data_IF_854123734923
#
_entry.id   IF_854123734923
#
_cell.length_a   1.000
_cell.length_b   1.000
_cell.length_c   1.000
_cell.angle_alpha   90.00
_cell.angle_beta   90.00
_cell.angle_gamma   90.00
#
_symmetry.space_group_name_H-M   'P 1'
#
loop_
_entity.id
_entity.type
_entity.pdbx_description
1 polymer ?
#
# COMPACT_ATOMS: atom_id res chain seq x y z
N UNK A 1 6.95 -17.50 1.51
CA UNK A 1 5.98 -17.35 2.63
C UNK A 1 6.91 -16.75 4.13
N UNK A 2 6.79 -16.12 4.38
CA UNK A 2 7.41 -15.42 5.78
C UNK A 2 6.48 -15.39 6.78
N UNK A 3 7.24 -15.78 7.81
CA UNK A 3 6.09 -16.40 9.06
C UNK A 3 6.71 -15.42 9.97
N UNK A 4 6.23 -14.69 11.07
CA UNK A 4 6.56 -14.05 12.15
C UNK A 4 5.92 -14.08 13.53
N UNK A 5 5.99 -14.89 14.41
CA UNK A 5 5.72 -15.11 16.00
C UNK A 5 6.40 -15.02 17.12
N UNK A 6 6.46 -13.41 17.36
CA UNK A 6 7.37 -12.87 17.81
C UNK A 6 7.17 -12.19 19.15
N UNK A 7 7.35 -11.62 20.34
CA UNK A 7 7.52 -11.05 21.21
C UNK A 7 8.85 -10.27 21.38
N UNK A 8 9.14 -9.41 21.76
CA UNK A 8 10.30 -8.36 21.58
C UNK A 8 9.62 -6.96 23.02
N UNK A 9 10.12 -7.00 24.57
CA UNK A 9 10.17 -5.84 24.78
C UNK A 9 11.35 -4.76 24.89
N UNK A 10 10.73 -3.44 24.03
CA UNK A 10 11.63 -2.48 23.66
C UNK A 10 11.00 -0.96 25.17
N UNK A 11 11.92 -1.09 26.13
CA UNK A 11 11.88 -0.25 27.39
C UNK A 11 10.84 -0.47 27.72
N UNK A 12 9.00 0.56 27.66
CA UNK A 12 7.70 0.56 27.65
C UNK A 12 7.21 -0.08 26.66
N UNK A 13 7.50 0.06 25.88
CA UNK A 13 6.66 -0.51 24.79
C UNK A 13 6.74 -2.24 24.34
N UNK A 14 6.03 -2.98 24.60
CA UNK A 14 5.88 -4.41 24.30
C UNK A 14 5.50 -5.03 23.13
N UNK A 15 6.49 -5.11 21.97
CA UNK A 15 5.84 -5.87 20.79
C UNK A 15 5.21 -7.19 20.67
N UNK A 16 3.97 -7.45 20.11
CA UNK A 16 3.70 -8.89 19.80
C UNK A 16 3.47 -8.44 18.48
N UNK A 17 3.45 -9.64 17.35
CA UNK A 17 3.25 -10.02 16.21
C UNK A 17 2.95 -11.29 15.89
N UNK A 18 1.81 -11.76 15.36
CA UNK A 18 1.46 -13.18 14.70
C UNK A 18 0.74 -12.76 13.52
N UNK A 19 2.00 -12.82 12.56
CA UNK A 19 1.53 -13.10 10.98
C UNK A 19 1.67 -13.72 10.03
N UNK A 20 1.58 -14.35 8.91
CA UNK A 20 1.82 -15.05 7.69
C UNK A 20 1.79 -13.97 5.82
N UNK A 21 3.03 -13.22 6.29
CA UNK A 21 3.25 -12.67 4.63
C UNK A 21 3.42 -13.60 3.24
N UNK A 22 2.25 -13.47 2.34
CA UNK A 22 2.89 -14.40 1.03
C UNK A 22 3.97 -13.74 0.76
N UNK A 23 4.58 -14.70 0.02
CA UNK A 23 5.41 -15.08 -1.02
C UNK A 23 6.09 -14.10 -2.11
N UNK A 24 4.90 -13.09 -2.44
CA UNK A 24 5.21 -12.26 -3.36
C UNK A 24 4.21 -10.70 -2.79
N UNK A 25 4.15 -9.50 -3.51
CA UNK A 25 3.83 -8.33 -3.36
C UNK A 25 3.97 -7.80 -2.09
N UNK A 26 3.37 -6.64 -1.86
CA UNK A 26 4.24 -5.88 -0.98
C UNK A 26 2.77 -5.93 0.06
N UNK A 27 2.97 -6.24 1.34
CA UNK A 27 2.26 -6.10 2.69
C UNK A 27 2.95 -5.05 3.73
N UNK A 28 2.23 -3.79 3.11
CA UNK A 28 2.25 -2.78 4.29
C UNK A 28 2.19 -2.72 5.79
N UNK A 29 2.93 -2.36 6.53
CA UNK A 29 3.31 -2.16 7.99
C UNK A 29 3.04 -0.38 8.21
N UNK A 30 1.71 -0.25 8.74
CA UNK A 30 1.01 0.80 9.01
C UNK A 30 0.76 1.03 10.47
N UNK A 31 0.69 2.18 10.70
CA UNK A 31 0.41 2.73 12.44
C UNK A 31 1.12 4.48 12.73
N UNK A 32 0.58 4.70 13.30
CA UNK A 32 1.43 5.99 14.11
C UNK A 32 2.91 5.84 14.07
N UNK A 33 3.58 6.94 14.36
CA UNK A 33 4.57 6.94 14.67
C UNK A 33 4.99 6.33 16.39
N UNK A 34 6.39 5.30 16.38
CA UNK A 34 6.35 4.97 17.76
C UNK A 34 5.74 3.55 18.21
N UNK A 35 4.73 3.24 16.84
CA UNK A 35 3.96 1.57 17.45
C UNK A 35 5.01 0.81 17.24
N UNK A 36 6.23 1.08 16.49
CA UNK A 36 6.62 -0.38 16.82
C UNK A 36 7.13 -1.28 15.44
N UNK A 37 6.96 -0.37 14.13
CA UNK A 37 6.61 -0.47 13.18
C UNK A 37 8.16 -0.97 12.28
N UNK A 38 9.22 -0.17 12.41
CA UNK A 38 10.09 -0.19 12.51
C UNK A 38 11.50 -1.38 12.97
N UNK A 39 10.91 -1.51 14.55
CA UNK A 39 11.68 -2.72 15.39
C UNK A 39 10.94 -4.26 14.85
N UNK A 40 9.53 -4.33 14.64
CA UNK A 40 9.10 -5.41 14.04
C UNK A 40 9.87 -5.65 12.83
N UNK A 41 10.27 -4.97 11.87
CA UNK A 41 11.08 -5.11 10.49
C UNK A 41 12.89 -5.14 10.89
N UNK A 42 13.31 -4.87 11.85
CA UNK A 42 14.19 -4.94 12.80
C UNK A 42 14.87 -6.64 12.79
N UNK A 43 13.39 -6.88 13.72
CA UNK A 43 13.62 -8.33 13.87
C UNK A 43 13.61 -9.42 12.99
N UNK A 44 13.16 -9.05 12.12
CA UNK A 44 12.82 -10.11 10.49
C UNK A 44 14.65 -9.78 10.32
N UNK A 45 14.77 -8.35 9.87
CA UNK A 45 16.30 -8.53 9.43
C UNK A 45 17.47 -8.88 10.22
N UNK A 46 17.12 -8.99 11.79
CA UNK A 46 18.09 -9.68 12.61
C UNK A 46 19.08 -8.27 13.12
N UNK A 47 18.41 -7.39 13.32
CA UNK A 47 19.33 -6.32 13.89
C UNK A 47 18.81 -5.93 15.13
N UNK A 48 17.24 -6.58 15.64
CA UNK A 48 17.54 -6.88 16.99
C UNK A 48 16.73 -8.63 17.19
N UNK A 49 17.04 -8.87 18.59
CA UNK A 49 16.89 -10.63 18.18
C UNK A 49 15.26 -10.45 19.36
N UNK A 50 14.02 -11.31 19.00
CA UNK A 50 13.37 -11.28 19.63
C UNK A 50 13.41 -11.93 20.93
N UNK A 51 12.46 -12.04 21.93
CA UNK A 51 12.69 -12.50 23.29
C UNK A 51 11.70 -13.93 23.36
N UNK A 52 11.14 -13.90 22.72
CA UNK A 52 9.97 -15.22 22.54
C UNK A 52 9.70 -15.47 21.01
N UNK A 53 9.74 -16.84 20.66
CA UNK A 53 9.40 -16.96 19.63
C UNK A 53 9.90 -17.11 18.74
N UNK A 54 9.43 -17.35 17.19
CA UNK A 54 10.33 -17.34 16.09
C UNK A 54 10.05 -16.50 14.39
N UNK A 55 10.84 -16.36 13.96
CA UNK A 55 11.13 -15.81 12.20
C UNK A 55 11.45 -16.97 11.12
N UNK A 56 10.61 -17.34 10.90
CA UNK A 56 10.79 -17.86 9.18
C UNK A 56 10.30 -17.58 7.77
N UNK A 57 11.27 -17.40 7.32
CA UNK A 57 11.23 -16.79 5.75
C UNK A 57 11.49 -18.48 4.58
N UNK A 58 10.48 -18.38 3.94
CA UNK A 58 10.04 -19.70 3.48
C UNK A 58 10.18 -21.11 3.92
N UNK A 59 11.33 -22.16 3.91
CA UNK A 59 11.45 -23.14 4.71
C UNK A 59 12.76 -22.71 5.23
N UNK A 60 13.38 -21.59 5.31
CA UNK A 60 14.60 -21.55 6.55
C UNK A 60 14.14 -20.69 7.62
N UNK A 61 14.63 -21.15 8.36
CA UNK A 61 14.92 -20.34 10.16
C UNK A 61 15.32 -19.65 10.74
N UNK A 62 14.68 -18.17 10.31
CA UNK A 62 15.77 -16.98 10.81
C UNK A 62 15.75 -16.81 12.08
N UNK A 63 15.47 -17.44 12.89
CA UNK A 63 15.39 -17.43 14.16
C UNK A 63 14.56 -17.77 14.76
N UNK A 64 14.93 -18.85 15.84
CA UNK A 64 14.27 -19.31 16.80
C UNK A 64 14.29 -19.51 18.04
N UNK A 65 13.60 -19.05 19.23
CA UNK A 65 14.68 -18.80 20.57
C UNK A 65 14.35 -20.13 21.14
N UNK A 66 13.23 -21.21 20.90
CA UNK A 66 13.11 -22.29 21.79
C UNK A 66 14.24 -23.14 21.32
N UNK A 67 14.29 -23.03 19.68
CA UNK A 67 15.40 -24.07 19.26
C UNK A 67 16.73 -23.54 19.71
N UNK A 68 16.93 -22.30 20.11
CA UNK A 68 18.57 -21.14 20.05
C UNK A 68 18.96 -21.29 18.53
N UNK A 69 18.08 -21.14 17.74
CA UNK A 69 18.45 -21.27 16.06
C UNK A 69 18.71 -19.27 16.65
N UNK A 70 19.81 -18.53 15.53
CA UNK A 70 19.59 -17.61 15.05
C UNK A 70 20.78 -17.19 14.10
N UNK A 71 20.22 -17.08 12.57
CA UNK A 71 20.86 -16.59 12.08
C UNK A 71 21.17 -15.36 11.31
N UNK A 72 22.92 -15.50 11.30
CA UNK A 72 23.50 -14.04 11.35
C UNK A 72 22.86 -12.72 10.32
N UNK A 73 22.78 -12.03 10.18
CA UNK A 73 21.91 -10.94 9.32
C UNK A 73 22.37 -11.45 8.16
N UNK A 74 23.84 -11.40 7.88
CA UNK A 74 24.52 -11.33 6.29
C UNK A 74 24.21 -12.77 5.90
N UNK A 75 23.84 -13.70 6.19
CA UNK A 75 23.04 -14.90 5.96
C UNK A 75 21.42 -14.87 5.51
N UNK A 76 20.82 -13.95 6.16
CA UNK A 76 19.35 -13.72 5.91
C UNK A 76 18.74 -13.74 4.15
N UNK A 77 19.64 -13.12 3.52
CA UNK A 77 19.46 -12.78 2.10
C UNK A 77 18.53 -11.96 2.18
N UNK A 78 18.57 -10.98 3.10
CA UNK A 78 17.24 -9.81 3.54
C UNK A 78 18.00 -8.58 2.72
N UNK A 79 17.17 -7.90 1.26
CA UNK A 79 17.55 -6.17 0.83
C UNK A 79 16.68 -5.36 2.07
N UNK A 80 17.72 -4.38 2.36
CA UNK A 80 17.26 -3.53 3.32
C UNK A 80 17.42 -2.32 2.96
N UNK A 81 16.08 -1.60 2.88
CA UNK A 81 16.13 -0.17 2.53
C UNK A 81 15.54 0.77 3.79
N UNK A 82 16.80 1.42 4.27
CA UNK A 82 16.75 2.79 5.41
C UNK A 82 16.12 3.49 4.91
N UNK A 83 15.64 4.09 6.44
CA UNK A 83 14.64 5.83 5.62
C UNK A 83 15.93 6.95 5.25
N UNK A 84 17.00 6.69 6.04
CA UNK A 84 18.13 7.33 5.49
C UNK A 84 18.65 6.13 4.18
N UNK A 85 18.87 6.72 3.20
CA UNK A 85 19.34 5.88 2.14
C UNK A 85 21.03 5.23 2.37
N UNK A 86 21.63 5.69 3.50
CA UNK A 86 23.15 5.21 3.89
C UNK A 86 24.27 4.35 3.12
N UNK A 87 23.47 5.94 1.51
CA UNK A 87 24.60 5.38 0.87
C UNK A 87 26.45 5.56 0.91
N UNK A 88 27.62 4.66 0.86
CA UNK A 88 28.71 4.38 1.05
C UNK A 88 29.36 6.03 0.29
N UNK A 89 29.58 7.00 1.13
CA UNK A 89 30.26 8.38 0.57
C UNK A 89 31.39 8.32 -0.60
N UNK A 90 32.47 7.57 -0.17
CA UNK A 90 33.37 6.83 -1.06
C UNK A 90 33.75 6.15 -2.29
N UNK A 91 32.12 5.65 -2.17
CA UNK A 91 31.80 4.91 -3.89
C UNK A 91 30.84 6.13 -4.54
N UNK A 92 31.66 5.42 -5.82
CA UNK A 92 30.26 5.94 -6.85
C UNK A 92 28.84 5.11 -6.48
N UNK A 93 28.10 5.64 -7.60
CA UNK A 93 26.51 5.26 -7.68
C UNK A 93 26.91 3.71 -7.94
N UNK A 94 27.77 3.31 -9.59
CA UNK A 94 27.83 2.03 -10.05
C UNK A 94 29.02 1.21 -8.56
N UNK A 95 29.70 1.32 -7.69
CA UNK A 95 30.52 0.96 -6.91
C UNK A 95 29.73 0.72 -5.55
N UNK A 96 28.43 1.64 -5.12
CA UNK A 96 27.31 1.22 -4.14
C UNK A 96 26.50 0.57 -4.89
N UNK A 97 26.09 0.19 -5.95
CA UNK A 97 25.02 -1.01 -6.63
C UNK A 97 26.19 -2.50 -6.67
N UNK A 98 27.25 -2.35 -6.56
CA UNK A 98 28.29 -3.44 -6.79
C UNK A 98 28.40 -3.68 -5.23
N UNK A 99 28.01 -3.29 -4.13
CA UNK A 99 28.56 -3.50 -2.89
C UNK A 99 27.30 -4.39 -2.50
N UNK A 100 28.08 -5.87 -2.06
CA UNK A 100 27.59 -6.90 -1.59
C UNK A 100 26.68 -7.58 -2.98
N UNK A 101 27.20 -7.55 -4.20
CA UNK A 101 26.74 -8.13 -5.48
C UNK A 101 27.48 -9.80 -5.57
N UNK A 102 26.61 -10.41 -5.50
CA UNK A 102 26.95 -12.19 -5.23
C UNK A 102 26.25 -12.33 -6.69
N UNK A 103 26.51 -13.03 -7.30
CA UNK A 103 25.98 -14.30 -8.76
C UNK A 103 25.41 -13.38 -9.58
N UNK A 104 25.16 -11.92 -9.68
CA UNK A 104 24.32 -11.09 -10.26
C UNK A 104 25.27 -10.94 -11.72
N UNK A 105 24.17 -11.59 -12.67
CA UNK A 105 24.73 -11.44 -14.08
C UNK A 105 24.65 -9.84 -14.61
N UNK A 106 25.12 -9.49 -15.69
CA UNK A 106 25.45 -8.29 -15.63
C UNK A 106 24.11 -7.34 -16.27
N UNK A 107 23.25 -8.65 -17.23
CA UNK A 107 21.96 -8.17 -17.70
C UNK A 107 20.86 -7.54 -16.75
N UNK A 108 20.82 -8.35 -15.45
CA UNK A 108 20.25 -8.12 -13.87
C UNK A 108 20.67 -7.08 -13.26
N UNK A 109 21.72 -6.29 -13.49
CA UNK A 109 22.70 -5.48 -12.91
C UNK A 109 22.08 -4.22 -14.34
N UNK A 110 21.90 -4.34 -15.31
CA UNK A 110 21.54 -3.22 -16.22
C UNK A 110 20.12 -3.07 -16.17
N UNK A 111 19.13 -4.68 -16.11
CA UNK A 111 17.46 -4.42 -15.92
C UNK A 111 17.41 -3.82 -14.69
N UNK A 112 17.92 -3.88 -13.68
CA UNK A 112 17.63 -3.16 -12.38
C UNK A 112 17.99 -1.60 -12.36
N UNK A 113 18.97 -1.07 -12.93
CA UNK A 113 19.95 0.13 -13.22
C UNK A 113 18.54 0.98 -13.70
N UNK A 114 18.27 0.20 -14.87
CA UNK A 114 17.03 0.99 -15.88
C UNK A 114 15.72 0.85 -15.56
N UNK A 115 15.34 -0.25 -14.63
CA UNK A 115 14.00 -0.54 -14.00
C UNK A 115 13.80 0.95 -12.72
N UNK A 116 15.06 1.15 -12.54
CA UNK A 116 15.38 2.34 -11.36
C UNK A 116 15.48 3.86 -11.83
N UNK A 117 16.05 4.16 -13.24
CA UNK A 117 16.13 5.02 -13.99
C UNK A 117 17.05 5.71 -13.70
N UNK A 118 18.60 4.56 -13.11
CA UNK A 118 19.66 5.45 -12.36
C UNK A 118 20.79 5.09 -13.41
N UNK A 119 20.59 5.23 -14.53
CA UNK A 119 21.98 4.89 -15.72
C UNK A 119 22.70 6.10 -15.59
N UNK A 120 22.08 6.94 -15.95
CA UNK A 120 22.93 8.53 -15.89
C UNK A 120 23.87 9.00 -14.62
N UNK A 121 23.17 8.41 -13.40
CA UNK A 121 23.84 8.64 -12.22
C UNK A 121 25.23 7.49 -11.71
N UNK A 122 25.54 6.44 -12.52
CA UNK A 122 26.28 5.59 -12.18
C UNK A 122 27.89 5.79 -11.97
N UNK A 123 28.37 7.03 -12.34
CA UNK A 123 29.48 7.95 -12.84
C UNK A 123 29.38 8.57 -11.24
N UNK A 124 28.66 8.84 -11.23
CA UNK A 124 28.10 10.19 -9.67
C UNK A 124 28.58 9.39 -8.56
N UNK A 125 28.65 10.60 -7.27
CA UNK A 125 28.70 10.49 -5.91
C UNK A 125 27.61 10.36 -4.92
N UNK A 126 27.43 9.80 -3.69
CA UNK A 126 26.42 10.20 -3.22
C UNK A 126 25.84 11.49 -2.97
N UNK A 127 26.91 12.47 -2.92
CA UNK A 127 27.16 13.85 -2.38
C UNK A 127 26.19 14.56 -3.59
N UNK A 128 26.74 14.42 -4.33
CA UNK A 128 25.92 15.06 -5.50
C UNK A 128 24.23 14.85 -6.41
N UNK A 129 23.72 13.82 -5.35
CA UNK A 129 22.64 13.35 -5.55
C UNK A 129 21.63 13.80 -5.07
N UNK A 130 20.63 13.87 -5.38
CA UNK A 130 19.20 14.19 -4.80
C UNK A 130 18.62 13.25 -3.81
N UNK A 131 17.67 13.29 -2.69
CA UNK A 131 17.11 12.45 -2.06
C UNK A 131 16.97 11.81 -2.36
N UNK A 132 15.70 11.72 -3.45
CA UNK A 132 15.33 11.05 -4.34
C UNK A 132 15.93 9.59 -5.23
N UNK A 133 16.95 10.57 -5.83
CA UNK A 133 18.23 9.40 -6.44
C UNK A 133 19.14 8.72 -5.27
N UNK A 134 19.20 9.46 -4.41
CA UNK A 134 19.50 8.38 -3.31
C UNK A 134 19.23 7.12 -2.75
N UNK A 135 18.00 7.39 -2.59
CA UNK A 135 16.61 6.51 -2.13
C UNK A 135 16.82 5.05 -3.49
N UNK A 136 16.61 5.55 -4.42
CA UNK A 136 16.33 4.82 -5.54
C UNK A 136 17.57 4.07 -6.03
N UNK A 137 19.36 4.41 -5.57
CA UNK A 137 20.41 4.19 -5.79
C UNK A 137 20.57 3.26 -4.47
N UNK A 138 20.11 3.28 -3.19
CA UNK A 138 19.73 1.93 -1.94
C UNK A 138 18.73 1.20 -2.30
N UNK A 139 17.80 1.30 -2.70
CA UNK A 139 16.78 0.41 -3.53
C UNK A 139 17.77 -0.15 -4.41
N UNK A 140 18.27 -0.01 -5.67
CA UNK A 140 19.13 -0.94 -6.36
C UNK A 140 20.15 -1.76 -5.52
N UNK A 141 21.17 -1.05 -5.12
CA UNK A 141 21.72 -1.98 -4.03
C UNK A 141 21.24 -2.71 -3.32
N UNK A 142 20.00 -2.57 -2.71
CA UNK A 142 19.39 -3.94 -1.70
C UNK A 142 18.50 -4.82 -2.31
N UNK A 143 18.13 -4.63 -3.88
CA UNK A 143 17.52 -5.83 -5.07
C UNK A 143 19.17 -6.82 -5.39
N UNK A 144 20.12 -5.84 -5.56
CA UNK A 144 21.48 -6.64 -6.50
C UNK A 144 22.05 -7.35 -5.52
N UNK A 145 21.41 -7.55 -3.83
CA UNK A 145 22.23 -8.61 -3.40
C UNK A 145 22.00 -10.17 -3.37
N UNK A 146 20.34 -10.15 -4.21
CA UNK A 146 19.43 -11.22 -4.64
C UNK A 146 18.98 -11.69 -3.41
N UNK A 147 18.31 -10.83 -2.94
CA UNK A 147 17.51 -10.81 -1.51
C UNK A 147 16.34 -12.17 -2.04
N UNK A 148 15.89 -12.60 -0.27
CA UNK A 148 14.35 -13.56 -0.40
C UNK A 148 13.60 -13.07 -0.02
N UNK A 149 13.24 -11.60 0.24
CA UNK A 149 12.77 -10.48 0.38
C UNK A 149 13.44 -9.34 0.49
N UNK A 150 12.31 -8.24 0.56
CA UNK A 150 12.66 -6.50 0.64
C UNK A 150 12.24 -6.15 2.02
N UNK A 151 12.72 -5.36 2.58
CA UNK A 151 12.32 -4.31 3.80
C UNK A 151 12.64 -3.25 3.67
N UNK A 152 11.78 -2.10 3.51
CA UNK A 152 11.77 -0.73 3.18
C UNK A 152 11.11 -0.22 4.48
N UNK A 153 11.71 1.18 5.35
CA UNK A 153 11.51 1.61 6.46
C UNK A 153 10.96 2.78 6.17
N UNK A 154 10.03 3.11 5.81
CA UNK A 154 9.80 4.55 5.77
C UNK A 154 10.53 5.13 4.24
N UNK A 155 10.80 4.99 3.14
CA UNK A 155 11.69 4.88 1.83
C UNK A 155 11.24 6.70 1.23
N UNK A 156 10.07 6.97 1.74
CA UNK A 156 9.32 8.24 1.30
C UNK A 156 9.31 9.19 1.92
N UNK A 157 9.69 9.34 3.36
CA UNK A 157 9.31 9.93 4.46
C UNK A 157 10.49 11.01 4.58
N UNK A 158 11.25 11.26 3.77
CA UNK A 158 12.55 12.16 4.30
C UNK A 158 12.50 13.40 2.67
N UNK A 159 11.62 12.88 2.09
CA UNK A 159 11.08 13.42 0.11
C UNK A 159 10.17 14.42 0.37
N UNK A 160 10.66 15.87 -0.31
CA UNK A 160 9.71 16.79 -0.89
C UNK A 160 8.67 16.16 -1.98
N UNK A 161 7.36 16.71 -1.56
CA UNK A 161 6.26 15.93 -2.47
C UNK A 161 6.47 15.99 -4.03
N UNK A 162 7.01 16.96 -5.16
CA UNK A 162 7.48 15.82 -6.29
C UNK A 162 8.38 14.92 -6.40
N UNK A 163 9.24 14.85 -5.51
CA UNK A 163 10.15 13.76 -5.21
C UNK A 163 9.36 12.46 -5.05
N UNK A 164 8.55 12.71 -3.92
CA UNK A 164 8.16 11.24 -3.35
C UNK A 164 7.16 11.10 -4.99
N UNK A 165 6.46 12.05 -5.21
CA UNK A 165 5.74 11.25 -6.73
C UNK A 165 6.33 10.58 -7.54
N UNK A 166 7.73 11.32 -7.91
CA UNK A 166 8.42 10.41 -8.43
C UNK A 166 8.99 9.24 -8.27
N UNK A 167 9.44 9.07 -7.22
CA UNK A 167 9.87 7.49 -6.81
C UNK A 167 9.09 6.77 -6.36
N UNK A 168 7.49 7.57 -6.47
CA UNK A 168 6.23 6.49 -5.85
C UNK A 168 6.05 5.14 -6.96
N UNK A 169 6.06 6.35 -8.76
CA UNK A 169 6.28 5.68 -9.84
C UNK A 169 7.36 4.48 -10.51
N UNK A 170 8.26 4.64 -9.67
CA UNK A 170 9.47 3.82 -9.95
C UNK A 170 8.74 2.53 -8.79
N UNK A 171 8.83 2.56 -7.12
CA UNK A 171 8.34 1.75 -6.55
C UNK A 171 6.45 0.93 -6.94
N UNK A 172 5.94 1.88 -7.49
CA UNK A 172 4.59 1.03 -8.51
C UNK A 172 5.66 -0.17 -9.48
N UNK A 173 5.83 0.31 -10.28
CA UNK A 173 6.78 -0.56 -11.28
C UNK A 173 7.47 -1.69 -10.77
N UNK A 174 8.31 -1.07 -9.70
CA UNK A 174 9.30 -2.19 -9.52
C UNK A 174 8.17 -3.49 -8.56
N UNK A 175 7.33 -2.77 -7.94
CA UNK A 175 6.19 -3.85 -7.32
C UNK A 175 5.78 -4.84 -7.94
N UNK A 176 5.48 -4.34 -9.23
CA UNK A 176 4.95 -5.51 -10.21
C UNK A 176 5.84 -6.45 -10.82
N UNK A 177 7.02 -5.76 -11.14
CA UNK A 177 7.97 -6.28 -12.09
C UNK A 177 9.23 -7.59 -11.03
N UNK A 178 9.03 -7.34 -10.00
CA UNK A 178 10.09 -8.09 -8.83
C UNK A 178 9.06 -9.10 -8.37
N UNK A 179 9.68 -10.39 -8.16
CA UNK A 179 8.71 -11.66 -7.59
C UNK A 179 9.16 -12.14 -6.50
N UNK A 180 9.53 -11.07 -5.26
CA UNK A 180 9.32 -11.24 -4.19
C UNK A 180 8.93 -10.27 -3.55
N UNK A 181 8.69 -11.10 -2.32
CA UNK A 181 7.78 -9.79 -0.74
C UNK A 181 8.22 -8.84 -0.58
N UNK A 182 7.85 -7.95 -0.07
CA UNK A 182 8.20 -6.80 -0.14
C UNK A 182 7.52 -6.41 1.55
N UNK A 183 7.64 -6.16 2.33
CA UNK A 183 7.91 -5.50 3.70
C UNK A 183 8.18 -3.87 3.39
N UNK A 184 6.98 -2.83 3.17
CA UNK A 184 6.55 -1.83 3.23
C UNK A 184 6.05 -0.78 4.63
N UNK A 185 7.15 -0.18 5.41
CA UNK A 185 6.77 0.51 6.60
C UNK A 185 6.24 2.31 6.11
N UNK A 186 5.05 2.31 6.53
CA UNK A 186 4.38 3.74 6.14
C UNK A 186 3.85 3.89 6.98
N UNK A 187 3.29 5.73 7.49
CA UNK A 187 2.22 6.10 8.06
C UNK A 187 1.43 7.21 7.27
N UNK A 188 2.01 6.60 5.73
CA UNK A 188 0.87 7.81 4.73
C UNK A 188 0.02 6.96 3.89
N UNK A 189 -1.31 7.34 3.76
CA UNK A 189 -2.41 6.93 3.38
C UNK A 189 -2.00 6.96 2.06
N UNK A 190 -1.95 7.57 1.18
CA UNK A 190 -1.31 7.57 -0.17
C UNK A 190 -0.35 6.45 -0.41
N UNK A 191 0.82 6.03 0.10
CA UNK A 191 1.72 5.38 -0.06
C UNK A 191 1.22 3.80 0.04
N UNK A 192 0.11 3.83 1.60
CA UNK A 192 -0.81 2.53 1.27
C UNK A 192 -1.82 2.10 0.28
N UNK A 193 -2.43 2.83 0.11
CA UNK A 193 -3.34 2.60 -0.78
C UNK A 193 -3.34 2.09 -2.34
N UNK A 194 -1.39 2.83 -2.69
CA UNK A 194 -1.16 2.67 -4.10
C UNK A 194 0.13 1.45 -4.24
N UNK A 195 0.64 1.15 -3.04
CA UNK A 195 1.69 0.08 -3.07
C UNK A 195 0.99 -0.92 -2.90
N UNK A 196 0.60 -1.49 -1.69
CA UNK A 196 0.27 -2.09 -0.79
C UNK A 196 -0.68 -3.35 -1.27
N UNK A 197 -0.61 -4.52 -1.10
CA UNK A 197 -1.77 -5.58 -1.22
C UNK A 197 -2.20 -5.58 0.18
N UNK A 198 -1.58 -5.61 1.05
CA UNK A 198 -2.18 -6.03 2.31
C UNK A 198 -1.48 -4.95 3.21
N UNK A 199 -2.51 -5.00 4.64
CA UNK A 199 -1.75 -4.30 5.43
C UNK A 199 -1.81 -5.24 6.74
N UNK A 200 -0.36 -4.88 7.66
CA UNK A 200 -0.39 -5.01 8.49
C UNK A 200 -0.52 -3.87 9.78
N UNK A 201 -1.90 -3.53 10.41
CA UNK A 201 -2.17 -2.38 11.35
C UNK A 201 -1.51 -2.66 12.56
N UNK A 202 -0.81 -1.42 12.92
CA UNK A 202 0.30 -1.89 14.43
C UNK A 202 -0.45 -0.80 14.94
N UNK A 203 -1.14 -1.11 16.37
CA UNK A 203 -0.66 0.25 17.25
C UNK A 203 0.18 -0.21 18.94
N UNK A 204 0.80 0.60 19.40
CA UNK A 204 0.94 0.29 20.80
C UNK A 204 2.07 -1.13 21.26
N UNK A 205 2.65 -1.02 19.71
CA UNK A 205 3.46 -2.90 19.94
C UNK A 205 2.56 -3.96 19.12
N UNK A 206 1.23 -3.52 19.25
CA UNK A 206 0.32 -5.16 18.83
C UNK A 206 0.22 -5.03 17.07
N UNK A 207 -0.60 -6.18 16.73
CA UNK A 207 -0.99 -6.23 15.40
C UNK A 207 -2.49 -6.36 15.79
N UNK A 208 -3.28 -5.31 15.64
CA UNK A 208 -4.74 -5.30 15.44
C UNK A 208 -5.35 -5.54 14.27
N UNK A 209 -4.51 -5.56 13.41
CA UNK A 209 -5.91 -6.35 12.30
C UNK A 209 -4.27 -6.61 10.90
N UNK A 210 -4.57 -7.78 10.48
CA UNK A 210 -4.19 -8.02 8.81
C UNK A 210 -5.02 -8.75 7.75
N UNK A 211 -5.21 -8.19 6.83
CA UNK A 211 -5.90 -8.42 5.43
C UNK A 211 -5.51 -7.66 4.22
N UNK A 212 -6.12 -7.94 3.42
CA UNK A 212 -6.08 -6.84 2.01
C UNK A 212 -6.25 -5.52 2.68
N UNK A 213 -5.90 -4.53 1.97
CA UNK A 213 -5.91 -2.84 1.72
C UNK A 213 -7.40 -2.32 1.57
N UNK A 214 -7.73 -3.27 0.82
CA UNK A 214 -9.67 -2.77 0.85
C UNK A 214 -10.45 -3.66 1.64
N UNK A 215 -10.22 -4.37 2.22
CA UNK A 215 -11.24 -5.45 3.58
C UNK A 215 -10.44 -4.49 5.08
N UNK A 216 -9.12 -3.93 5.44
CA UNK A 216 -8.60 -2.98 6.22
C UNK A 216 -9.17 -1.69 6.31
N UNK A 217 -9.40 -1.06 5.14
CA UNK A 217 -9.73 0.43 4.42
C UNK A 217 -11.24 0.41 4.82
N UNK A 218 -11.93 -0.34 4.53
CA UNK A 218 -13.85 -0.29 4.45
C UNK A 218 -13.81 -1.06 6.17
N UNK A 219 -13.04 -1.31 7.14
CA UNK A 219 -12.88 -1.92 8.24
C UNK A 219 -13.59 -0.23 9.07
N UNK A 220 -14.07 -1.00 10.34
CA UNK A 220 -14.48 -0.03 11.63
C UNK A 220 -13.11 0.27 12.11
N UNK A 221 -11.78 -1.12 12.43
CA UNK A 221 -11.08 -0.89 13.00
C UNK A 221 -10.15 0.34 12.76
N UNK A 222 -10.31 0.59 11.12
CA UNK A 222 -9.16 1.82 10.56
C UNK A 222 -9.74 3.34 10.41
N UNK A 223 -11.12 3.21 10.73
CA UNK A 223 -11.61 4.83 10.82
C UNK A 223 -11.00 6.22 11.23
N UNK A 224 -10.12 5.27 12.84
CA UNK A 224 -9.51 6.52 13.26
C UNK A 224 -8.43 7.08 12.18
N UNK A 225 -7.97 6.25 11.52
CA UNK A 225 -7.03 6.55 10.67
C UNK A 225 -7.04 7.27 9.55
N UNK A 226 -8.41 7.58 8.94
CA UNK A 226 -9.06 8.33 8.24
C UNK A 226 -9.05 9.47 8.46
N UNK A 227 -8.98 9.78 9.51
CA UNK A 227 -9.21 11.46 10.06
C UNK A 227 -10.68 11.59 10.25
N UNK A 228 -11.05 12.97 10.46
CA UNK A 228 -12.02 14.01 10.70
C UNK A 228 -12.70 14.15 9.21
N UNK A 229 -11.28 13.89 8.33
CA UNK A 229 -12.10 13.95 6.88
C UNK A 229 -12.86 12.73 6.06
N UNK A 230 -13.51 13.41 4.68
CA UNK A 230 -14.06 12.48 4.14
C UNK A 230 -14.42 10.86 4.36
N UNK A 231 -15.40 10.33 4.06
CA UNK A 231 -15.38 9.00 3.80
C UNK A 231 -15.01 8.48 3.01
N UNK A 232 -14.31 6.99 2.73
CA UNK A 232 -14.32 7.09 1.18
C UNK A 232 -14.06 5.61 1.12
N UNK A 233 -14.74 4.78 0.12
CA UNK A 233 -15.20 3.39 -0.38
C UNK A 233 -13.77 3.01 -0.92
N UNK A 234 -12.91 2.10 -1.05
CA UNK A 234 -11.95 1.43 -1.65
C UNK A 234 -12.13 -0.14 -2.45
N UNK A 235 -12.14 -0.17 -3.81
CA UNK A 235 -12.55 -1.11 -3.91
C UNK A 235 -11.78 -1.31 -5.19
N UNK A 236 -11.18 -3.11 -5.67
CA UNK A 236 -10.20 -3.64 -6.15
C UNK A 236 -11.25 -3.88 -7.10
N UNK A 237 -11.23 -3.96 -8.16
CA UNK A 237 -12.49 -4.08 -9.49
C UNK A 237 -11.47 -5.16 -10.85
N UNK A 238 -11.94 -5.79 -11.30
CA UNK A 238 -11.93 -6.36 -12.59
C UNK A 238 -11.76 -5.28 -14.14
N UNK A 239 -11.23 -5.07 -14.84
CA UNK A 239 -11.32 -4.75 -16.13
C UNK A 239 -12.58 -5.37 -17.11
N UNK A 240 -13.48 -5.13 -17.23
CA UNK A 240 -14.40 -5.37 -18.07
C UNK A 240 -14.39 -5.23 -19.24
N UNK A 241 -13.86 -3.97 -20.06
CA UNK A 241 -13.52 -3.29 -21.41
C UNK A 241 -12.90 -1.81 -21.57
N UNK A 242 -12.21 -1.92 -22.72
CA UNK A 242 -11.79 -0.59 -22.97
C UNK A 242 -12.70 0.44 -23.98
N UNK A 243 -13.09 1.36 -23.45
CA UNK A 243 -13.44 2.34 -24.39
C UNK A 243 -12.72 3.74 -25.06
N UNK A 244 -11.97 2.97 -26.07
CA UNK A 244 -11.04 3.76 -26.88
C UNK A 244 -11.40 5.54 -27.31
N UNK A 245 -12.70 5.24 -28.59
CA UNK A 245 -13.05 6.73 -28.44
C UNK A 245 -13.80 7.30 -27.51
N UNK A 246 -13.47 7.27 -26.29
CA UNK A 246 -13.81 8.36 -24.85
C UNK A 246 -12.79 8.04 -23.97
N UNK A 247 -11.88 7.21 -24.37
CA UNK A 247 -10.49 7.49 -23.75
C UNK A 247 -10.96 6.58 -22.20
N UNK A 248 -11.96 5.57 -21.49
CA UNK A 248 -12.52 5.06 -20.86
C UNK A 248 -12.08 3.65 -20.74
N UNK A 249 -12.43 3.22 -19.25
CA UNK A 249 -12.33 1.59 -18.82
C UNK A 249 -13.68 1.18 -18.33
N UNK A 250 -14.09 0.50 -18.52
CA UNK A 250 -15.22 0.18 -17.71
C UNK A 250 -14.62 -1.15 -16.55
N UNK A 251 -14.78 -1.37 -15.27
CA UNK A 251 -14.78 -2.35 -14.24
C UNK A 251 -15.64 -2.78 -13.52
N UNK A 252 -16.12 -4.02 -14.04
CA UNK A 252 -17.04 -4.81 -13.58
C UNK A 252 -17.06 -4.63 -12.06
N UNK A 253 -17.99 -4.25 -11.94
CA UNK A 253 -19.10 -4.06 -10.16
C UNK A 253 -20.12 -4.86 -10.08
N UNK A 254 -20.00 -5.73 -10.04
CA UNK A 254 -21.59 -6.91 -10.38
C UNK A 254 -21.82 -7.23 -11.36
N UNK A 255 -23.14 -6.85 -11.61
CA UNK A 255 -24.19 -6.26 -12.56
C UNK A 255 -23.95 -5.23 -13.83
N UNK A 256 -23.02 -4.12 -12.69
CA UNK A 256 -23.32 -3.16 -12.85
C UNK A 256 -21.57 -2.32 -13.50
N UNK A 257 -21.09 -1.44 -13.85
CA UNK A 257 -19.80 -1.08 -14.42
C UNK A 257 -19.58 0.40 -14.09
N UNK A 258 -18.44 0.23 -13.39
CA UNK A 258 -18.17 1.77 -13.12
C UNK A 258 -16.90 1.88 -14.42
N UNK A 259 -17.09 3.66 -14.28
CA UNK A 259 -16.17 3.55 -15.49
C UNK A 259 -15.50 4.86 -14.63
N UNK A 260 -14.19 4.72 -15.50
CA UNK A 260 -13.08 5.43 -14.83
C UNK A 260 -12.33 5.84 -16.41
N UNK A 261 -11.33 6.92 -16.12
CA UNK A 261 -10.24 7.34 -17.60
C UNK A 261 -9.81 6.00 -17.80
N UNK A 262 -9.09 5.77 -19.25
CA UNK A 262 -8.34 4.87 -19.56
C UNK A 262 -7.10 4.31 -18.20
N UNK A 263 -6.71 2.63 -18.57
CA UNK A 263 -6.11 3.01 -17.83
C UNK A 263 -5.26 1.42 -18.63
N UNK A 264 -3.59 1.45 -18.25
CA UNK A 264 -2.88 0.39 -19.09
C UNK A 264 -3.13 -1.11 -18.98
N UNK A 265 -4.53 -1.44 -18.06
CA UNK A 265 -4.46 -2.52 -17.42
C UNK A 265 -5.59 -3.89 -18.65
N UNK A 266 -4.98 -4.71 -18.54
CA UNK A 266 -5.89 -5.62 -19.40
C UNK A 266 -6.54 -6.20 -18.78
N UNK A 267 -7.98 -6.35 -19.85
CA UNK A 267 -9.04 -6.97 -19.67
C UNK A 267 -8.92 -8.41 -18.13
N UNK A 268 -10.07 -8.30 -17.30
CA UNK A 268 -10.02 -9.33 -15.75
C UNK A 268 -8.93 -8.66 -15.16
N UNK A 269 -7.50 -7.99 -15.53
CA UNK A 269 -6.50 -7.50 -14.30
C UNK A 269 -7.36 -6.49 -13.41
N UNK A 270 -7.27 -6.94 -12.12
CA UNK A 270 -8.06 -5.69 -10.90
C UNK A 270 -7.31 -5.00 -11.03
N UNK A 271 -7.76 -3.49 -11.30
CA UNK A 271 -7.89 -1.96 -11.01
C UNK A 271 -8.51 -1.32 -9.21
N UNK A 272 -7.19 -1.21 -8.96
CA UNK A 272 -7.76 -0.30 -7.42
C UNK A 272 -8.10 0.95 -7.61
N UNK A 273 -9.39 1.12 -6.85
CA UNK A 273 -9.80 2.71 -7.04
C UNK A 273 -10.58 3.22 -5.47
N UNK A 274 -10.49 4.61 -5.64
CA UNK A 274 -10.94 5.35 -4.05
C UNK A 274 -11.83 6.21 -4.65
N UNK A 275 -13.20 6.23 -4.09
CA UNK A 275 -14.45 7.22 -4.02
C UNK A 275 -14.23 7.58 -2.97
N UNK A 276 -14.28 9.32 -2.95
CA UNK A 276 -14.44 10.03 -2.05
C UNK A 276 -15.63 10.37 -1.88
N UNK A 277 -16.38 10.51 -0.64
CA UNK A 277 -17.47 10.21 -0.44
C UNK A 277 -18.49 11.64 -0.93
N UNK A 278 -17.50 12.77 -1.45
CA UNK A 278 -18.07 14.46 -1.45
C UNK A 278 -18.16 14.19 -2.80
N UNK A 279 -17.71 13.21 -3.84
CA UNK A 279 -18.00 13.00 -4.86
C UNK A 279 -19.23 12.05 -5.34
N UNK A 280 -19.64 12.10 -4.74
CA UNK A 280 -21.12 10.74 -4.23
C UNK A 280 -22.31 11.58 -4.07
N UNK A 281 -22.92 11.45 -4.45
CA UNK A 281 -24.66 11.99 -4.78
C UNK A 281 -25.51 10.14 -4.87
N UNK A 282 -26.64 10.82 -4.31
CA UNK A 282 -27.69 10.04 -4.30
C UNK A 282 -29.00 10.73 -4.62
N UNK A 283 -29.69 10.02 -5.14
CA UNK A 283 -30.86 10.19 -5.78
C UNK A 283 -32.09 9.18 -5.55
N UNK A 284 -33.83 9.39 -4.97
CA UNK A 284 -34.21 8.45 -5.30
C UNK A 284 -35.14 7.92 -6.67
N UNK A 285 -34.85 8.38 -7.44
CA UNK A 285 -35.56 8.23 -9.11
C UNK A 285 -33.97 8.23 -9.88
N UNK A 286 -34.00 7.37 -10.88
CA UNK A 286 -33.18 7.01 -11.85
C UNK A 286 -32.50 8.65 -12.65
N UNK A 287 -31.24 9.03 -12.14
CA UNK A 287 -31.56 10.40 -12.94
C UNK A 287 -31.37 10.45 -14.63
N UNK A 288 -32.08 11.85 -15.34
CA UNK A 288 -32.25 11.73 -16.34
C UNK A 288 -30.98 12.41 -16.80
N UNK A 289 -30.60 13.28 -18.26
CA UNK A 289 -29.99 14.28 -18.76
C UNK A 289 -28.99 14.79 -17.58
N UNK A 290 -27.75 13.92 -17.47
CA UNK A 290 -27.00 14.13 -16.45
C UNK A 290 -25.82 14.32 -17.21
N UNK A 291 -24.69 14.89 -16.84
CA UNK A 291 -23.17 14.62 -17.73
C UNK A 291 -22.24 13.10 -16.71
N UNK A 292 -23.09 12.97 -15.34
CA UNK A 292 -22.64 12.38 -14.64
C UNK A 292 -22.80 10.79 -15.50
N UNK A 293 -21.72 9.85 -15.53
CA UNK A 293 -22.05 8.46 -16.18
C UNK A 293 -21.96 7.03 -15.47
N UNK A 294 -21.44 7.82 -14.40
CA UNK A 294 -21.31 6.47 -13.31
C UNK A 294 -22.65 6.92 -12.39
N UNK A 295 -23.70 5.95 -12.85
CA UNK A 295 -25.28 6.03 -12.30
C UNK A 295 -25.77 4.54 -11.93
N UNK A 296 -25.32 4.32 -10.47
CA UNK A 296 -25.43 3.00 -9.78
C UNK A 296 -26.58 2.72 -9.16
N UNK A 297 -27.26 1.64 -9.36
CA UNK A 297 -28.31 1.29 -8.66
C UNK A 297 -27.71 0.62 -7.44
N UNK A 298 -28.30 0.80 -6.13
CA UNK A 298 -27.98 0.18 -4.51
C UNK A 298 -28.67 0.36 -3.67
N UNK A 299 -28.86 -0.50 -2.41
CA UNK A 299 -29.72 0.36 -1.53
C UNK A 299 -28.79 -0.01 -0.32
N UNK A 300 -29.88 1.48 0.19
CA UNK A 300 -28.85 2.35 1.13
C UNK A 300 -28.78 1.05 2.75
N UNK A 301 -27.43 0.80 3.22
CA UNK A 301 -26.81 -0.09 4.54
C UNK A 301 -27.12 0.22 5.52
N UNK A 302 -25.79 1.64 5.36
CA UNK A 302 -26.10 2.75 6.73
C UNK A 302 -26.23 4.23 6.81
N UNK A 303 -26.50 4.63 7.55
CA UNK A 303 -26.65 6.46 8.24
C UNK A 303 -25.95 6.65 9.37
N UNK A 304 -25.28 7.66 9.26
CA UNK A 304 -24.07 8.62 10.18
C UNK A 304 -24.34 9.62 10.12
N UNK A 305 -24.95 10.08 11.25
CA UNK A 305 -25.26 11.55 11.20
C UNK A 305 -24.23 12.31 11.78
N UNK A 306 -23.29 13.01 11.31
CA UNK A 306 -21.92 13.73 12.13
C UNK A 306 -22.62 15.10 12.41
N UNK A 307 -22.17 16.17 12.96
CA UNK A 307 -22.61 17.63 13.44
C UNK A 307 -23.51 18.52 12.11
N UNK A 308 -22.70 17.95 11.19
CA UNK A 308 -22.52 19.16 9.43
C UNK A 308 -23.34 18.63 8.54
N UNK A 309 -23.19 16.83 8.52
CA UNK A 309 -23.25 16.14 7.19
C UNK A 309 -23.90 14.75 7.69
N UNK A 310 -24.00 14.01 6.91
CA UNK A 310 -24.66 12.77 6.88
C UNK A 310 -24.02 11.87 5.68
N UNK A 311 -23.23 10.70 6.60
CA UNK A 311 -22.33 9.82 5.69
C UNK A 311 -23.42 8.76 5.41
N UNK A 312 -24.03 8.17 4.26
CA UNK A 312 -24.77 7.01 3.94
C UNK A 312 -23.88 6.13 3.26
N UNK A 313 -23.71 4.83 3.79
CA UNK A 313 -23.30 3.77 3.14
C UNK A 313 -24.51 3.17 2.17
N UNK A 314 -24.37 3.47 0.93
CA UNK A 314 -25.17 2.03 -0.15
C UNK A 314 -24.57 1.03 -0.66
N UNK A 315 -24.82 0.10 -0.37
CA UNK A 315 -24.31 -1.33 -1.09
C UNK A 315 -24.76 -1.66 -1.99
N UNK A 316 -23.84 -1.56 -3.47
CA UNK A 316 -24.12 -1.80 -4.71
C UNK A 316 -23.46 -3.00 -5.45
N UNK A 317 -24.34 -3.98 -5.51
CA UNK A 317 -24.12 -5.16 -5.66
C UNK A 317 -22.75 -5.91 -4.83
N UNK A 318 -23.15 -6.11 -3.53
CA UNK A 318 -22.41 -6.34 -2.48
C UNK A 318 -21.06 -5.41 -2.37
N UNK A 319 -20.83 -4.53 -2.67
CA UNK A 319 -19.86 -3.07 -2.61
C UNK A 319 -20.40 -2.04 -1.98
N UNK A 320 -19.64 -1.32 -0.78
CA UNK A 320 -20.22 -0.73 0.20
C UNK A 320 -19.74 0.99 -0.49
N UNK A 321 -20.20 1.68 -1.00
CA UNK A 321 -20.00 2.80 -1.46
C UNK A 321 -20.54 4.28 -0.45
N UNK A 322 -19.85 5.22 0.18
CA UNK A 322 -20.14 5.91 0.61
C UNK A 322 -20.61 7.29 0.18
N UNK A 323 -21.60 8.23 0.33
CA UNK A 323 -22.08 9.05 -0.06
C UNK A 323 -22.04 10.53 1.47
N UNK A 324 -21.74 11.78 1.40
CA UNK A 324 -21.72 12.23 2.25
C UNK A 324 -22.68 13.61 1.45
N UNK A 325 -23.50 13.78 3.01
CA UNK A 325 -24.82 14.63 2.07
C UNK A 325 -25.14 15.57 3.13
N UNK A 326 -25.76 16.56 3.06
CA UNK A 326 -26.22 18.29 4.10
C UNK A 326 -27.47 17.17 4.69
N UNK A 327 -27.58 17.47 6.07
CA UNK A 327 -28.42 17.38 6.86
C UNK A 327 -29.85 17.68 6.02
N UNK A 328 -29.53 18.95 5.93
CA UNK A 328 -30.82 19.27 4.78
C UNK A 328 -31.35 18.16 3.97
N UNK A 329 -30.62 17.99 3.18
CA UNK A 329 -30.84 16.78 1.62
C UNK A 329 -31.41 15.90 2.08
N UNK A 330 -30.87 15.36 3.88
CA UNK A 330 -31.25 13.86 4.79
C UNK A 330 -32.91 14.49 5.23
N UNK A 331 -33.38 15.34 5.47
CA UNK A 331 -34.62 15.81 5.71
C UNK A 331 -35.26 16.12 4.66
N UNK A 332 -35.36 16.57 3.74
CA UNK A 332 -36.09 16.56 2.65
C UNK A 332 -36.37 15.45 1.91
N UNK A 333 -35.28 14.34 1.46
CA UNK A 333 -35.62 12.95 0.86
C UNK A 333 -35.73 11.56 2.11
N UNK A 334 -35.49 12.21 3.37
CA UNK A 334 -35.87 11.26 4.29
C UNK A 334 -34.98 10.09 3.84
N UNK A 335 -34.35 9.56 3.68
CA UNK A 335 -33.24 8.54 3.13
C UNK A 335 -33.31 7.19 4.80
N UNK A 336 -33.87 5.71 4.46
CA UNK A 336 -34.03 5.02 5.40
C UNK A 336 -32.91 4.10 5.13
N UNK A 337 -32.65 2.96 6.23
CA UNK A 337 -31.85 2.03 5.78
C UNK A 337 -33.06 1.09 5.17
N UNK A 338 -32.23 0.29 3.61
CA UNK A 338 -33.06 -1.13 3.02
C UNK A 338 -33.76 -0.32 1.83
N UNK A 339 -33.73 0.95 1.78
CA UNK A 339 -34.25 1.96 0.91
C UNK A 339 -33.61 2.14 -0.44
N UNK A 340 -33.96 1.67 -1.99
CA UNK A 340 -33.64 1.29 -3.30
C UNK A 340 -33.19 2.99 -2.74
N UNK A 341 -32.09 3.30 -3.49
CA UNK A 341 -31.23 4.76 -4.32
C UNK A 341 -30.33 4.05 -5.82
N UNK A 342 -29.94 5.52 -6.05
CA UNK A 342 -29.57 5.74 -7.15
C UNK A 342 -28.08 6.75 -6.69
N UNK A 343 -27.02 5.13 -6.98
CA UNK A 343 -25.67 6.46 -6.48
C UNK A 343 -24.83 7.28 -7.71
N UNK A 344 -24.65 7.81 -8.01
CA UNK A 344 -23.66 9.10 -8.73
C UNK A 344 -22.55 9.43 -8.68
N UNK A 345 -21.42 8.67 -8.98
CA UNK A 345 -20.43 9.25 -8.62
C UNK A 345 -19.52 9.67 -9.74
N UNK A 346 -19.25 11.08 -9.34
CA UNK A 346 -18.71 12.11 -10.18
C UNK A 346 -17.18 11.89 -10.68
N UNK A 347 -16.40 11.59 -9.64
CA UNK A 347 -14.94 11.37 -9.91
C UNK A 347 -14.71 9.74 -9.34
N UNK A 348 -13.55 9.88 -10.06
CA UNK A 348 -13.30 8.21 -9.68
C UNK A 348 -11.63 8.62 -9.32
N UNK A 349 -10.95 8.50 -8.43
CA UNK A 349 -9.46 7.91 -8.23
C UNK A 349 -8.75 6.69 -8.13
N UNK A 350 -7.88 6.44 -9.61
CA UNK A 350 -7.48 5.27 -9.58
C UNK A 350 -6.10 5.64 -9.16
N UNK A 351 -5.92 4.59 -8.15
CA UNK A 351 -4.71 4.38 -7.15
C UNK A 351 -3.45 3.45 -7.70
#
# INVERSE_FOLDING_TARGET
>A
MLQINVKKQLGQLALQANIQVPDQGVTAIFGLSGSGKTSLINLVSGLIQPDEGFIRLNDRTLVDIESQESLPTHLRKIGYVFQDARLFPHYTVKGNLRYGMKNVSQDDFNYIVDLLGITHLLKRYPLTLSGGEKQRVAIGRALLTDPDILLMDEPLSALDVPRKRELMQYLERLSKEINIPILYVTHSLDELLRLADRVVLMENGIVKAYDSVEKIWNSPIFAPWKGESEQSSVLALPVHLHNPPYKMTALSLGEQALWIHQVPANVGERVRVCIYSSDVSITLQKPQQTSIRNILRGQVAQIEIQDYRVDIAVLVDGHKIWASISKWAQNELRFSIGQDVYVQIKAVSVM
#
